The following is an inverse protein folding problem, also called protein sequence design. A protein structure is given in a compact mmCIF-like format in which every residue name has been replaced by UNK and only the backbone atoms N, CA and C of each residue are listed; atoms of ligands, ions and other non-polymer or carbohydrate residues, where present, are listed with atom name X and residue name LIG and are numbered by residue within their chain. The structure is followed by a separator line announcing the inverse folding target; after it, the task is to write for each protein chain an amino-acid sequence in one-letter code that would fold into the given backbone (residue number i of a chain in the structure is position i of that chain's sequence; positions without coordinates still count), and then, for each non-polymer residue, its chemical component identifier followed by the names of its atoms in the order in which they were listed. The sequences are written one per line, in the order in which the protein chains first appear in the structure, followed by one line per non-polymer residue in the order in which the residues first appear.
data_IF_892488626880
#
_entry.id   IF_892488626880
#
_cell.length_a   1.000
_cell.length_b   1.000
_cell.length_c   1.000
_cell.angle_alpha   90.00
_cell.angle_beta   90.00
_cell.angle_gamma   90.00
#
_symmetry.space_group_name_H-M   'P 1'
#
loop_
_entity.id
_entity.type
_entity.pdbx_description
1 polymer ?
#
# COMPACT_ATOMS: atom_id res chain seq x y z
N UNK A 1 -5.39 2.85 17.55
CA UNK A 1 -5.15 2.68 16.15
C UNK A 1 -4.01 1.87 16.03
N UNK A 2 -3.52 0.91 15.16
CA UNK A 2 -2.58 0.48 14.52
C UNK A 2 -2.32 0.65 13.24
N UNK A 3 -0.86 1.89 13.53
CA UNK A 3 -0.64 2.36 11.61
C UNK A 3 0.54 1.69 11.24
N UNK A 4 0.08 0.93 9.70
CA UNK A 4 1.03 0.21 8.76
C UNK A 4 1.86 1.03 7.87
N UNK A 5 2.87 1.18 7.75
CA UNK A 5 3.54 1.86 6.64
C UNK A 5 3.69 0.59 5.88
N UNK A 6 3.26 1.23 4.69
CA UNK A 6 3.56 0.49 3.02
C UNK A 6 4.46 1.23 2.76
N UNK A 7 5.47 1.19 1.65
CA UNK A 7 6.73 1.28 0.69
C UNK A 7 6.03 0.59 -0.41
N UNK A 8 5.52 1.78 -0.68
CA UNK A 8 5.02 1.36 -2.60
C UNK A 8 6.37 1.22 -3.38
N UNK A 9 6.52 0.95 -4.59
CA UNK A 9 7.62 1.26 -5.42
C UNK A 9 7.55 2.18 -6.25
N UNK A 10 8.14 3.04 -6.38
CA UNK A 10 8.50 4.41 -7.38
C UNK A 10 7.21 4.26 -8.47
N UNK A 11 7.12 3.26 -9.17
CA UNK A 11 6.55 3.55 -10.49
C UNK A 11 4.57 3.10 -9.96
N UNK A 12 4.68 2.97 -8.88
CA UNK A 12 3.12 2.19 -8.16
C UNK A 12 2.95 3.42 -7.50
N UNK A 13 3.73 4.79 -6.83
CA UNK A 13 3.40 5.83 -5.68
C UNK A 13 2.26 6.76 -6.79
N UNK A 14 2.85 7.01 -8.27
CA UNK A 14 1.42 7.87 -9.18
C UNK A 14 0.11 7.34 -9.58
N UNK A 15 0.10 6.03 -9.45
CA UNK A 15 -1.71 4.95 -9.20
C UNK A 15 -1.76 5.07 -8.08
N UNK A 16 -1.39 4.71 -7.14
CA UNK A 16 -2.29 5.50 -5.48
C UNK A 16 -2.51 6.55 -5.01
N UNK A 17 -1.76 7.63 -5.85
CA UNK A 17 -1.73 8.85 -5.21
C UNK A 17 -3.43 8.89 -6.67
N UNK A 18 -3.37 8.56 -7.54
CA UNK A 18 -4.58 9.14 -8.53
C UNK A 18 -5.76 8.27 -8.01
N UNK A 19 -5.42 7.14 -7.29
CA UNK A 19 -6.89 5.96 -7.02
C UNK A 19 -7.35 6.59 -5.69
N UNK A 20 -6.22 7.29 -4.49
CA UNK A 20 -6.71 8.14 -3.25
C UNK A 20 -7.74 9.13 -3.81
N UNK A 21 -6.94 10.25 -4.87
CA UNK A 21 -8.15 10.79 -5.21
C UNK A 21 -9.31 10.87 -5.73
N UNK A 22 -9.34 9.89 -6.34
CA UNK A 22 -10.72 9.16 -7.25
C UNK A 22 -11.74 8.51 -6.07
N UNK A 23 -11.11 8.66 -4.97
CA UNK A 23 -11.76 7.61 -3.71
C UNK A 23 -11.52 6.34 -4.29
N UNK A 24 -11.04 5.53 -4.96
CA UNK A 24 -10.85 4.27 -5.09
C UNK A 24 -10.04 3.55 -3.96
N UNK A 25 -10.60 2.27 -3.56
CA UNK A 25 -9.75 1.59 -2.43
C UNK A 25 -8.20 0.93 -3.21
N UNK A 26 -7.07 0.65 -2.32
CA UNK A 26 -6.41 0.15 -2.87
C UNK A 26 -5.48 -0.84 -2.33
N UNK A 27 -5.48 -2.14 -2.63
CA UNK A 27 -5.26 -3.15 -1.89
C UNK A 27 -3.51 -3.48 -2.56
N UNK A 28 -2.80 -3.57 -1.62
CA UNK A 28 -1.15 -4.10 -1.84
C UNK A 28 -1.21 -5.41 -1.11
N UNK A 29 -0.68 -6.37 -1.82
CA UNK A 29 -0.41 -7.64 -1.50
C UNK A 29 1.28 -7.70 -1.58
N UNK A 30 1.77 -8.42 -0.38
CA UNK A 30 3.29 -8.07 -0.06
C UNK A 30 3.44 -9.10 0.65
N UNK A 31 5.06 -8.94 1.83
CA UNK A 31 5.35 -9.57 2.75
C UNK A 31 5.10 -8.72 3.57
N UNK A 32 4.32 -9.17 4.92
CA UNK A 32 4.41 -7.98 6.07
C UNK A 32 5.78 -8.97 6.86
N UNK A 33 6.48 -7.90 7.46
CA UNK A 33 7.63 -8.03 8.41
C UNK A 33 7.72 -7.26 10.10
N UNK A 34 7.80 -7.32 11.58
CA UNK A 34 7.62 -6.40 12.11
C UNK A 34 8.75 -5.51 11.99
N UNK A 35 8.20 -4.33 12.43
CA UNK A 35 9.23 -2.66 12.06
C UNK A 35 9.19 -1.92 12.93
N UNK A 36 10.04 -2.20 14.02
CA UNK A 36 9.75 -0.99 15.41
C UNK A 36 8.93 -1.56 16.21
N UNK A 37 7.93 -0.81 16.63
CA UNK A 37 6.34 -0.80 17.38
C UNK A 37 5.29 -1.18 16.35
N UNK A 38 5.52 -1.36 15.01
CA UNK A 38 4.60 -1.59 14.13
C UNK A 38 4.65 -2.63 13.02
N UNK A 39 4.27 -2.81 11.70
CA UNK A 39 4.41 -3.64 10.91
C UNK A 39 4.78 -2.71 9.35
N UNK A 40 5.81 -3.63 8.83
CA UNK A 40 6.60 -2.88 7.34
C UNK A 40 6.14 -3.91 6.23
N UNK A 41 5.74 -3.33 4.97
CA UNK A 41 5.33 -4.21 4.10
C UNK A 41 6.30 -4.05 2.82
N UNK A 42 6.77 -5.15 2.50
CA UNK A 42 8.16 -5.64 1.60
C UNK A 42 7.40 -5.81 0.23
N UNK A 43 8.16 -6.10 -0.91
CA UNK A 43 7.97 -7.25 -1.36
C UNK A 43 6.69 -6.61 -2.14
N UNK A 44 6.10 -5.72 -2.63
CA UNK A 44 4.73 -5.61 -3.66
C UNK A 44 4.78 -6.82 -4.71
N UNK A 45 4.37 -7.08 -4.94
CA UNK A 45 3.63 -8.13 -5.77
C UNK A 45 2.59 -7.99 -6.40
N UNK A 46 1.71 -7.16 -5.61
CA UNK A 46 0.09 -6.69 -6.04
C UNK A 46 0.00 -5.52 -5.74
N UNK A 47 -0.46 -4.52 -6.62
CA UNK A 47 -1.64 -3.54 -6.97
C UNK A 47 -2.58 -3.39 -7.27
N UNK A 48 -3.52 -3.48 -6.27
CA UNK A 48 -5.27 -3.37 -6.96
C UNK A 48 -5.80 -2.57 -6.85
N UNK A 49 -6.52 -1.72 -7.69
CA UNK A 49 -7.15 0.21 -7.11
C UNK A 49 -8.73 -1.14 -7.88
N UNK A 50 -9.81 -0.75 -6.64
CA UNK A 50 -11.12 -1.01 -6.90
C UNK A 50 -11.91 0.22 -6.51
N UNK A 51 -13.10 0.64 -7.22
CA UNK A 51 -14.55 0.91 -6.90
C UNK A 51 -15.04 0.74 -5.61
N UNK A 52 -14.77 1.42 -4.96
CA UNK A 52 -15.87 0.66 -3.33
C UNK A 52 -17.04 0.33 -3.79
#
# INVERSE_FOLDING_TARGET
MRSVRVELRPEDVDKAAAAWLDGFEVAVHGDVEPYGTGMRMRGVRAFVVRPE
#
